data_IF_043265634072
#
_entry.id   IF_043265634072
#
_cell.length_a   1.000
_cell.length_b   1.000
_cell.length_c   1.000
_cell.angle_alpha   90.00
_cell.angle_beta   90.00
_cell.angle_gamma   90.00
#
_symmetry.space_group_name_H-M   'P 1'
#
loop_
_entity.id
_entity.type
_entity.pdbx_description
1 polymer ?
#
# COMPACT_ATOMS: atom_id res chain seq x y z
N UNK A 1 20.94 -16.06 -22.17
CA UNK A 1 20.69 -14.80 -21.40
C UNK A 1 21.78 -14.51 -20.09
N UNK A 2 21.74 -12.91 -20.00
CA UNK A 2 22.43 -13.16 -18.70
C UNK A 2 21.28 -12.89 -17.12
N UNK A 3 21.76 -13.59 -16.42
CA UNK A 3 20.50 -13.31 -15.23
C UNK A 3 21.08 -12.67 -14.05
N UNK A 4 20.54 -11.86 -13.42
CA UNK A 4 20.68 -10.96 -12.38
C UNK A 4 19.94 -11.32 -11.28
N UNK A 5 20.19 -11.60 -10.37
CA UNK A 5 19.45 -12.03 -8.90
C UNK A 5 20.11 -10.48 -7.63
N UNK A 6 19.19 -9.82 -6.76
CA UNK A 6 19.49 -8.87 -6.17
C UNK A 6 18.44 -9.67 -4.99
N UNK A 7 18.97 -9.93 -4.06
CA UNK A 7 17.98 -9.83 -2.59
C UNK A 7 18.54 -8.89 -1.43
N UNK A 8 17.38 -7.73 -1.20
CA UNK A 8 17.18 -6.98 -0.43
C UNK A 8 16.77 -7.49 1.03
N UNK A 9 17.24 -7.89 1.77
CA UNK A 9 16.60 -8.86 3.22
C UNK A 9 17.50 -8.16 4.11
N UNK A 10 17.41 -8.30 4.42
CA UNK A 10 17.59 -9.49 5.37
C UNK A 10 17.08 -9.23 7.12
N UNK A 11 17.22 -9.26 8.00
CA UNK A 11 17.03 -9.42 9.20
C UNK A 11 16.38 -7.58 9.56
N UNK A 12 16.71 -6.96 8.52
CA UNK A 12 16.60 -5.22 9.16
C UNK A 12 16.04 -4.48 7.98
N UNK A 13 15.97 -4.61 6.85
CA UNK A 13 15.23 -3.88 6.29
C UNK A 13 14.54 -4.54 5.24
N UNK A 14 13.42 -3.49 4.75
CA UNK A 14 12.07 -3.72 3.65
C UNK A 14 12.52 -2.78 2.73
N UNK A 15 11.77 -3.51 1.46
CA UNK A 15 11.89 -2.46 0.47
C UNK A 15 10.41 -1.63 0.76
N UNK A 16 10.43 -0.72 -0.21
CA UNK A 16 9.38 0.59 -0.28
C UNK A 16 9.74 1.05 -1.34
N UNK A 17 8.91 1.15 -2.44
CA UNK A 17 8.96 1.98 -3.47
C UNK A 17 10.14 1.90 -4.30
N UNK A 18 11.04 0.63 -4.34
CA UNK A 18 12.14 0.54 -4.68
C UNK A 18 13.59 0.31 -4.39
N UNK A 19 13.25 1.26 -2.42
CA UNK A 19 14.36 1.79 -1.82
C UNK A 19 14.30 0.90 -0.45
N UNK A 20 15.51 0.38 -0.28
CA UNK A 20 15.58 -0.29 0.89
C UNK A 20 15.75 0.94 2.14
N UNK A 21 14.96 0.11 3.41
CA UNK A 21 14.83 1.04 4.44
C UNK A 21 14.95 0.31 5.68
N UNK A 22 15.78 0.73 6.84
CA UNK A 22 16.47 -0.15 7.82
C UNK A 22 14.50 -0.16 8.80
N UNK A 23 14.36 -1.23 9.06
CA UNK A 23 13.67 -1.51 9.33
C UNK A 23 13.59 -1.02 11.51
N UNK A 24 12.76 -0.86 12.33
CA UNK A 24 13.01 -1.09 13.36
C UNK A 24 13.06 -2.50 14.30
N UNK A 25 13.57 -2.67 15.46
CA UNK A 25 13.18 -4.56 15.55
C UNK A 25 12.38 -5.09 16.45
N UNK A 26 12.20 -6.18 15.97
CA UNK A 26 10.95 -6.96 16.48
C UNK A 26 10.16 -5.86 17.47
N UNK A 27 8.68 -5.78 17.48
CA UNK A 27 7.91 -6.29 16.44
C UNK A 27 7.05 -5.88 15.49
N UNK A 28 8.53 -4.98 14.93
CA UNK A 28 7.77 -4.51 14.05
C UNK A 28 7.58 -4.62 12.79
N UNK A 29 8.11 -5.94 12.23
CA UNK A 29 7.80 -6.13 11.20
C UNK A 29 7.54 -7.79 10.72
N UNK A 30 7.72 -8.55 9.67
CA UNK A 30 7.61 -9.77 9.51
C UNK A 30 7.99 -10.14 8.19
N UNK A 31 9.44 -11.01 8.06
CA UNK A 31 10.23 -10.97 6.70
C UNK A 31 10.31 -9.72 5.68
N UNK A 32 11.47 -8.71 5.93
CA UNK A 32 11.63 -8.34 4.94
C UNK A 32 12.20 -8.26 3.84
N UNK A 33 11.78 -9.27 3.02
CA UNK A 33 12.59 -9.74 2.22
C UNK A 33 11.95 -9.32 0.89
N UNK A 34 12.97 -8.70 -0.06
CA UNK A 34 12.63 -8.82 -1.54
C UNK A 34 13.70 -8.93 -2.56
N UNK A 35 13.18 -9.88 -2.95
CA UNK A 35 14.33 -10.43 -4.48
C UNK A 35 13.81 -9.70 -5.91
N UNK A 36 14.58 -9.70 -6.29
CA UNK A 36 14.75 -8.83 -7.57
C UNK A 36 15.37 -9.91 -8.46
N UNK A 37 14.61 -9.93 -9.57
CA UNK A 37 15.54 -10.98 -11.16
C UNK A 37 15.31 -10.16 -12.32
N UNK A 38 16.57 -10.13 -13.13
CA UNK A 38 16.56 -9.25 -14.69
C UNK A 38 16.95 -10.56 -14.85
N UNK A 39 16.88 -10.89 -16.38
CA UNK A 39 16.97 -11.42 -17.03
C UNK A 39 17.31 -10.27 -18.31
N UNK A 40 18.61 -10.50 -19.30
CA UNK A 40 19.19 -9.53 -19.97
C UNK A 40 19.65 -10.71 -21.66
N UNK A 41 18.91 -10.11 -22.95
CA UNK A 41 19.52 -10.66 -23.67
C UNK A 41 20.95 -10.52 -24.13
N UNK A 42 21.87 -11.72 -24.58
CA UNK A 42 22.90 -11.52 -24.45
C UNK A 42 23.41 -10.90 -25.81
N UNK A 43 22.38 -11.19 -26.76
CA UNK A 43 22.74 -10.25 -28.20
C UNK A 43 22.56 -9.04 -28.21
N UNK A 44 21.63 -8.30 -27.46
CA UNK A 44 21.05 -6.92 -27.86
C UNK A 44 21.36 -6.21 -26.61
N UNK A 45 21.50 -6.78 -25.01
CA UNK A 45 22.00 -6.00 -23.80
C UNK A 45 20.66 -5.44 -23.56
N UNK A 46 19.47 -6.07 -24.27
CA UNK A 46 18.36 -5.34 -23.06
C UNK A 46 17.86 -6.25 -22.60
N UNK A 47 16.66 -5.95 -21.42
CA UNK A 47 15.89 -6.98 -20.82
C UNK A 47 15.07 -7.29 -21.31
N UNK A 48 14.70 -8.91 -20.99
CA UNK A 48 13.26 -9.03 -21.56
C UNK A 48 12.28 -9.80 -20.69
N UNK A 49 13.08 -9.76 -19.42
CA UNK A 49 12.32 -10.68 -18.41
C UNK A 49 12.79 -9.72 -17.02
N UNK A 50 11.49 -9.24 -15.94
CA UNK A 50 11.61 -8.72 -14.64
C UNK A 50 10.90 -9.53 -13.75
N UNK A 51 11.31 -9.86 -12.75
CA UNK A 51 10.71 -10.36 -11.70
C UNK A 51 11.55 -9.88 -10.31
N UNK A 52 10.20 -9.17 -9.10
CA UNK A 52 10.42 -8.97 -8.54
C UNK A 52 9.05 -9.88 -7.29
N UNK A 53 9.86 -10.06 -6.47
CA UNK A 53 8.76 -10.91 -5.35
C UNK A 53 9.41 -10.49 -4.20
N UNK A 54 8.57 -10.13 -3.20
CA UNK A 54 8.05 -9.82 -1.84
C UNK A 54 7.17 -10.81 -1.00
N UNK A 55 6.95 -10.82 0.34
CA UNK A 55 5.91 -11.86 1.30
C UNK A 55 4.96 -11.75 1.04
N UNK A 56 4.58 -10.73 -0.07
CA UNK A 56 2.90 -10.43 -0.18
C UNK A 56 2.45 -10.20 -1.45
N UNK A 57 3.50 -10.07 -2.71
CA UNK A 57 3.44 -9.84 -3.89
C UNK A 57 4.63 -10.29 -4.82
N UNK A 58 4.31 -11.23 -5.68
CA UNK A 58 5.14 -11.69 -6.82
C UNK A 58 4.46 -10.92 -8.08
N UNK A 59 5.90 -10.25 -8.63
CA UNK A 59 5.60 -9.34 -9.95
C UNK A 59 6.37 -10.10 -11.14
N UNK A 60 5.38 -10.09 -12.11
CA UNK A 60 6.66 -10.54 -13.68
C UNK A 60 6.32 -9.97 -14.65
N UNK A 61 7.42 -9.37 -14.79
CA UNK A 61 7.09 -8.27 -16.38
C UNK A 61 8.12 -9.19 -17.34
N UNK A 62 7.71 -8.89 -18.95
CA UNK A 62 8.16 -9.86 -19.60
C UNK A 62 8.26 -8.60 -21.29
N UNK A 63 9.02 -8.26 -21.51
CA UNK A 63 9.07 -7.55 -22.87
C UNK A 63 8.92 -8.26 -24.16
N UNK A 64 7.84 -7.97 -24.71
CA UNK A 64 7.80 -9.26 -26.27
C UNK A 64 8.04 -7.92 -27.53
N UNK A 65 8.32 -8.32 -28.46
CA UNK A 65 8.41 -7.44 -29.51
C UNK A 65 9.00 -6.09 -29.93
N UNK A 66 10.46 -6.48 -28.95
CA UNK A 66 11.08 -5.41 -28.70
C UNK A 66 11.75 -4.98 -30.01
N UNK A 67 11.40 -3.79 -30.56
CA UNK A 67 12.80 -3.44 -31.59
C UNK A 67 13.23 -2.25 -31.52
N UNK A 68 14.67 -2.39 -31.93
CA UNK A 68 15.69 -1.42 -31.91
C UNK A 68 16.01 -0.70 -33.16
N UNK A 69 16.16 0.29 -33.35
CA UNK A 69 16.77 1.27 -34.07
C UNK A 69 15.40 1.29 -35.67
N UNK A 70 14.36 0.91 -34.95
CA UNK A 70 13.53 1.34 -36.15
C UNK A 70 13.02 2.89 -36.42
N UNK A 71 13.38 3.92 -37.70
CA UNK A 71 12.81 4.64 -37.41
C UNK A 71 12.13 5.62 -36.59
N UNK A 72 12.44 6.68 -35.93
CA UNK A 72 12.24 7.63 -35.10
C UNK A 72 10.43 7.27 -34.78
N UNK A 73 10.38 7.04 -33.67
CA UNK A 73 9.02 7.50 -33.11
C UNK A 73 8.95 8.74 -32.92
N UNK A 74 9.15 9.66 -34.05
CA UNK A 74 8.85 11.17 -34.10
C UNK A 74 7.45 11.54 -33.08
N UNK A 75 8.07 11.87 -32.05
CA UNK A 75 7.19 12.39 -31.24
C UNK A 75 6.08 10.75 -30.83
N UNK A 76 6.47 10.53 -29.48
CA UNK A 76 5.21 9.56 -28.84
C UNK A 76 4.30 10.88 -28.37
N UNK A 77 3.00 11.25 -29.24
CA UNK A 77 2.34 12.37 -28.50
C UNK A 77 1.57 11.43 -27.46
N UNK A 78 1.56 10.77 -26.18
CA UNK A 78 0.74 10.23 -25.34
C UNK A 78 -0.87 10.40 -25.97
N UNK A 79 -1.34 11.78 -26.36
CA UNK A 79 -2.25 12.09 -26.40
C UNK A 79 -2.92 11.39 -27.20
N UNK A 80 -2.23 11.13 -28.19
CA UNK A 80 -3.10 10.09 -29.59
C UNK A 80 -3.49 8.43 -28.73
N UNK A 81 -3.36 8.47 -28.05
CA UNK A 81 -3.65 6.82 -27.26
C UNK A 81 -4.40 7.11 -26.20
N UNK A 82 -5.29 8.24 -25.90
CA UNK A 82 -6.31 8.60 -24.98
C UNK A 82 -8.20 7.96 -25.32
N UNK A 83 -8.12 6.80 -24.88
CA UNK A 83 -9.29 6.55 -25.23
C UNK A 83 -10.68 7.78 -25.62
N UNK A 84 -11.10 7.31 -26.51
CA UNK A 84 -12.40 8.29 -26.79
C UNK A 84 -13.45 8.44 -25.33
N UNK A 85 -13.54 9.67 -25.29
CA UNK A 85 -14.42 9.82 -23.56
C UNK A 85 -13.87 10.44 -22.49
N UNK A 86 -12.51 10.61 -22.73
CA UNK A 86 -11.36 10.84 -21.78
C UNK A 86 -11.17 12.14 -21.86
N UNK A 87 -11.23 13.25 -20.72
CA UNK A 87 -10.47 14.54 -20.88
C UNK A 87 -9.24 14.56 -20.90
N UNK A 88 -8.37 15.16 -21.56
CA UNK A 88 -6.90 15.08 -20.97
C UNK A 88 -6.82 16.87 -20.41
N UNK A 89 -6.24 17.06 -19.05
CA UNK A 89 -6.08 18.14 -18.49
C UNK A 89 -4.49 18.13 -18.85
N UNK A 90 -3.84 19.22 -18.83
CA UNK A 90 -2.41 19.40 -18.31
C UNK A 90 -2.11 19.60 -16.98
N UNK A 91 -1.23 18.75 -16.66
CA UNK A 91 -1.01 18.93 -15.28
C UNK A 91 -0.69 20.29 -14.72
N UNK A 92 -1.08 21.14 -13.54
CA UNK A 92 0.17 21.89 -13.06
C UNK A 92 0.80 21.50 -12.05
N UNK A 93 1.92 21.40 -12.18
CA UNK A 93 3.03 21.04 -11.15
C UNK A 93 3.13 22.30 -9.92
N UNK A 94 2.34 23.24 -9.78
CA UNK A 94 2.64 24.32 -9.36
C UNK A 94 1.38 24.43 -8.46
N UNK A 95 0.15 24.09 -8.57
CA UNK A 95 -1.25 24.11 -8.33
C UNK A 95 -1.10 23.51 -6.73
N UNK A 96 -1.46 23.75 -5.95
CA UNK A 96 -1.54 23.21 -4.64
C UNK A 96 -2.35 22.38 -5.20
N UNK A 97 -1.78 20.89 -4.45
CA UNK A 97 -2.80 19.54 -4.94
C UNK A 97 -4.13 19.74 -3.85
N UNK A 98 -4.96 19.73 -4.57
CA UNK A 98 -6.58 20.03 -4.24
C UNK A 98 -6.53 18.56 -3.17
N UNK A 99 -5.67 17.98 -2.93
CA UNK A 99 -5.74 17.03 -2.05
C UNK A 99 -4.57 16.97 -0.94
N UNK A 100 -3.65 18.01 -0.97
CA UNK A 100 -3.43 18.45 0.66
C UNK A 100 -4.20 17.99 1.53
N UNK A 101 -4.31 17.45 2.03
CA UNK A 101 -5.09 17.14 3.52
C UNK A 101 -4.43 18.35 4.32
N UNK A 102 -5.51 18.83 4.87
CA UNK A 102 -5.64 19.98 5.65
C UNK A 102 -4.97 19.60 6.97
N UNK A 103 -4.15 20.41 6.99
CA UNK A 103 -2.97 20.02 8.69
C UNK A 103 -4.31 20.18 9.56
N UNK A 104 -4.46 19.17 10.66
CA UNK A 104 -5.98 19.24 11.13
C UNK A 104 -5.56 18.84 12.67
N UNK A 105 -4.01 19.06 13.42
CA UNK A 105 -3.48 19.42 14.27
C UNK A 105 -3.83 20.51 15.19
N UNK A 106 -4.59 20.21 16.28
CA UNK A 106 -5.18 20.96 17.09
C UNK A 106 -7.16 20.96 16.68
N UNK A 107 -7.40 20.74 15.68
CA UNK A 107 -8.32 21.16 15.63
C UNK A 107 -9.32 19.45 15.71
N UNK A 108 -10.56 19.68 15.77
CA UNK A 108 -11.49 18.33 16.22
C UNK A 108 -11.73 18.15 14.79
N UNK A 109 -11.65 16.76 14.94
CA UNK A 109 -11.06 15.47 14.03
C UNK A 109 -12.70 15.89 13.02
N UNK A 110 -12.77 15.54 11.53
CA UNK A 110 -13.78 15.48 10.92
C UNK A 110 -14.90 14.37 11.26
N UNK A 111 -16.26 14.55 11.73
CA UNK A 111 -17.31 13.34 12.27
C UNK A 111 -17.59 12.14 10.27
N UNK A 112 -17.48 11.19 11.18
CA UNK A 112 -17.69 10.16 10.46
C UNK A 112 -18.53 8.78 11.16
N UNK A 113 -19.17 7.92 9.98
CA UNK A 113 -19.95 7.01 10.34
C UNK A 113 -19.62 6.01 9.22
N UNK A 114 -19.09 4.48 9.68
CA UNK A 114 -18.76 3.73 8.72
C UNK A 114 -19.13 1.98 9.55
N UNK A 115 -19.33 1.65 8.52
CA UNK A 115 -19.80 -0.05 8.74
C UNK A 115 -18.28 -0.81 9.48
N UNK A 116 -18.63 -1.68 10.75
CA UNK A 116 -17.81 -2.23 11.34
C UNK A 116 -18.25 -3.78 10.10
N UNK A 117 -17.23 -4.48 10.19
CA UNK A 117 -16.78 -6.13 9.78
C UNK A 117 -18.47 -6.89 9.95
N UNK A 118 -18.94 -6.51 11.06
CA UNK A 118 -20.51 -7.23 11.11
C UNK A 118 -21.90 -6.18 10.72
N UNK A 119 -21.17 -5.07 9.57
CA UNK A 119 -22.03 -4.39 9.18
C UNK A 119 -23.10 -3.49 10.42
N UNK A 120 -22.56 -3.06 11.11
CA UNK A 120 -22.71 -2.09 12.08
C UNK A 120 -22.71 -0.83 12.52
N UNK A 121 -23.14 0.43 11.93
CA UNK A 121 -22.52 1.46 11.72
C UNK A 121 -22.21 1.72 13.45
N UNK A 122 -20.29 3.07 12.63
CA UNK A 122 -19.69 2.70 14.30
C UNK A 122 -19.55 4.44 13.68
N UNK A 123 -19.90 5.72 14.51
CA UNK A 123 -19.43 6.88 14.13
C UNK A 123 -18.19 7.24 15.08
N UNK A 124 -17.38 8.36 14.79
CA UNK A 124 -16.00 8.72 15.71
C UNK A 124 -16.60 9.43 17.28
N UNK A 125 -17.78 9.75 16.84
CA UNK A 125 -18.79 10.22 17.85
C UNK A 125 -19.22 9.17 19.43
N UNK A 126 -19.02 7.90 18.83
CA UNK A 126 -19.23 7.07 19.49
C UNK A 126 -18.08 6.13 20.25
N UNK A 127 -17.05 6.56 19.60
CA UNK A 127 -15.98 6.55 20.35
C UNK A 127 -15.65 7.05 21.50
N UNK A 128 -15.36 6.72 22.71
CA UNK A 128 -15.20 7.46 24.10
C UNK A 128 -14.32 7.63 24.71
N UNK A 129 -12.89 6.73 24.08
CA UNK A 129 -11.96 6.86 24.62
C UNK A 129 -10.91 8.54 24.78
N UNK A 130 -10.62 8.81 25.10
CA UNK A 130 -9.58 9.61 25.79
C UNK A 130 -8.21 9.55 24.18
N UNK A 131 -7.93 8.47 23.71
CA UNK A 131 -6.69 8.59 22.82
C UNK A 131 -7.53 7.72 22.11
N UNK A 132 -7.68 8.31 20.78
CA UNK A 132 -7.97 7.66 19.33
C UNK A 132 -6.88 7.07 18.06
N UNK A 133 -6.23 6.23 17.97
CA UNK A 133 -5.47 5.96 17.15
C UNK A 133 -6.34 5.29 16.23
N UNK A 134 -6.19 6.27 14.97
CA UNK A 134 -6.78 5.76 13.26
C UNK A 134 -5.79 5.52 12.54
N UNK A 135 -5.80 3.96 12.45
CA UNK A 135 -5.08 3.71 11.24
C UNK A 135 -5.85 3.20 9.71
N UNK A 136 -5.25 4.05 8.81
CA UNK A 136 -5.70 3.76 7.79
C UNK A 136 -4.83 2.64 7.00
N UNK A 137 -5.09 1.48 6.79
CA UNK A 137 -4.89 0.36 6.00
C UNK A 137 -5.48 -0.06 4.57
N UNK A 138 -4.90 -1.22 4.57
CA UNK A 138 -5.49 -1.84 2.70
C UNK A 138 -4.71 -3.23 2.99
N UNK A 139 -6.20 -4.20 2.83
CA UNK A 139 -5.64 -5.53 2.54
C UNK A 139 -4.46 -6.20 1.78
N UNK A 140 -4.69 -5.18 0.44
CA UNK A 140 -3.61 -5.62 -0.19
C UNK A 140 -2.08 -5.43 0.14
N UNK A 141 -2.12 -4.25 1.22
CA UNK A 141 -0.50 -3.39 1.65
C UNK A 141 -0.06 -4.51 2.40
N UNK A 142 1.34 -4.39 1.62
CA UNK A 142 2.01 -5.27 2.59
C UNK A 142 2.84 -4.51 3.72
N UNK A 143 2.77 -3.45 3.82
CA UNK A 143 3.52 -2.63 4.90
C UNK A 143 2.09 -2.62 5.65
N UNK A 144 1.31 -2.54 5.88
CA UNK A 144 0.03 -2.56 6.49
C UNK A 144 -0.39 -3.68 6.94
N UNK A 145 0.10 -5.18 6.07
CA UNK A 145 -0.10 -6.65 7.00
C UNK A 145 1.49 -6.63 8.31
N UNK A 146 2.18 -5.93 7.39
CA UNK A 146 3.64 -6.04 8.70
C UNK A 146 3.51 -5.41 9.60
N UNK A 147 2.87 -4.25 9.97
CA UNK A 147 2.16 -3.73 11.02
C UNK A 147 1.35 -4.13 12.12
N UNK A 148 0.79 -5.18 11.31
CA UNK A 148 -0.55 -5.92 12.57
C UNK A 148 -0.18 -6.16 13.90
N UNK A 149 0.83 -7.39 14.11
CA UNK A 149 2.08 -7.50 15.28
C UNK A 149 1.55 -6.30 16.15
N UNK A 150 2.66 -5.17 15.31
CA UNK A 150 2.45 -4.18 16.28
C UNK A 150 1.63 -3.41 16.82
N UNK A 151 0.59 -3.57 15.67
CA UNK A 151 -0.68 -2.85 16.64
C UNK A 151 -1.66 -3.33 17.39
N UNK A 152 -1.13 -4.89 17.24
CA UNK A 152 -2.07 -5.83 18.25
C UNK A 152 -1.27 -5.98 20.06
N UNK A 153 0.13 -5.42 19.55
CA UNK A 153 0.50 -5.20 20.95
C UNK A 153 0.48 -3.87 21.60
N UNK A 154 0.36 -2.95 20.56
CA UNK A 154 0.10 -2.03 20.86
C UNK A 154 -1.40 -1.43 21.91
N UNK A 155 -1.99 -1.87 21.00
CA UNK A 155 -3.73 -2.49 21.89
C UNK A 155 -3.59 -3.04 23.26
N UNK A 156 -2.71 -4.37 23.26
CA UNK A 156 -2.70 -4.93 24.31
C UNK A 156 -2.39 -4.01 25.57
N UNK A 157 -0.87 -3.80 25.05
CA UNK A 157 -0.42 -2.66 25.74
C UNK A 157 -0.87 -1.72 26.60
N UNK A 158 -2.44 -0.96 26.17
CA UNK A 158 -3.04 0.04 26.76
C UNK A 158 -4.54 -0.35 26.96
N UNK A 159 -4.71 -1.53 27.22
CA UNK A 159 -6.20 -1.99 27.14
C UNK A 159 -6.85 -1.70 28.33
N UNK A 160 -6.00 -1.57 29.06
CA UNK A 160 -6.31 -0.99 30.48
C UNK A 160 -6.32 0.31 31.04
N UNK A 161 -5.79 1.52 29.40
CA UNK A 161 -5.79 2.65 29.58
C UNK A 161 -7.57 3.43 28.85
N UNK A 162 -7.58 4.71 28.54
CA UNK A 162 -8.45 5.23 27.88
C UNK A 162 -8.49 5.35 26.61
N UNK A 163 -8.04 3.91 25.52
CA UNK A 163 -7.20 4.47 24.18
C UNK A 163 -8.33 3.17 23.71
N UNK A 164 -8.46 4.25 22.57
CA UNK A 164 -9.01 2.82 21.27
C UNK A 164 -7.94 2.86 20.04
N UNK A 165 -8.21 1.77 19.25
CA UNK A 165 -7.47 1.17 17.94
C UNK A 165 -8.75 0.99 17.04
N UNK A 166 -8.75 1.78 15.88
CA UNK A 166 -9.63 1.75 14.94
C UNK A 166 -8.75 1.81 13.21
N UNK A 167 -8.98 0.52 12.56
CA UNK A 167 -8.55 0.27 11.14
C UNK A 167 -9.53 0.64 10.54
N UNK A 168 -9.15 1.80 9.36
CA UNK A 168 -10.15 2.32 8.64
C UNK A 168 -9.22 1.36 6.71
N UNK A 169 -10.37 0.60 6.20
CA UNK A 169 -9.71 0.01 4.94
C UNK A 169 -10.85 0.49 3.91
N UNK A 170 -10.58 1.29 3.04
CA UNK A 170 -11.59 1.92 1.84
C UNK A 170 -10.70 1.18 0.12
N UNK A 171 -10.73 0.06 -0.29
CA UNK A 171 -10.83 -0.28 -1.25
C UNK A 171 -11.42 -1.86 -1.98
N UNK A 172 -11.81 -2.46 -0.13
CA UNK A 172 -11.52 -3.53 -0.43
C UNK A 172 -13.61 -3.92 -0.14
N UNK A 173 -14.11 -5.25 -0.71
CA UNK A 173 -15.72 -5.07 -0.69
C UNK A 173 -15.80 -6.01 0.87
N UNK A 174 -16.68 -5.40 1.55
CA UNK A 174 -16.63 -5.85 3.10
C UNK A 174 -16.66 -7.71 2.89
N UNK A 175 -16.79 -8.37 2.39
CA UNK A 175 -16.40 -9.71 2.54
C UNK A 175 -15.43 -9.85 2.41
N UNK A 176 -13.84 -9.25 1.96
CA UNK A 176 -12.93 -9.90 1.73
C UNK A 176 -12.06 -9.04 3.28
N UNK A 177 -13.10 -7.80 3.54
CA UNK A 177 -12.90 -7.08 4.89
C UNK A 177 -12.86 -8.25 5.96
N UNK A 178 -14.30 -9.42 6.10
CA UNK A 178 -14.46 -9.81 6.70
C UNK A 178 -13.37 -11.36 6.98
N UNK A 179 -13.47 -12.07 5.71
CA UNK A 179 -12.26 -12.85 5.58
C UNK A 179 -11.02 -12.61 6.03
N UNK A 180 -10.54 -11.22 5.61
CA UNK A 180 -9.06 -10.87 6.17
C UNK A 180 -9.18 -10.38 7.34
N UNK A 181 -10.11 -10.22 8.23
CA UNK A 181 -10.19 -9.71 9.94
C UNK A 181 -10.16 -10.88 10.45
N UNK A 182 -10.56 -12.17 9.66
CA UNK A 182 -10.88 -13.78 10.57
C UNK A 182 -9.31 -14.08 10.22
N UNK A 183 -8.77 -14.28 8.96
CA UNK A 183 -7.81 -14.83 8.85
C UNK A 183 -6.29 -14.12 9.51
N UNK A 184 -6.67 -12.62 9.99
CA UNK A 184 -5.37 -12.24 10.84
C UNK A 184 -5.57 -11.89 11.97
N UNK A 185 -6.85 -12.83 12.70
CA UNK A 185 -7.07 -12.74 13.84
C UNK A 185 -7.05 -10.62 14.50
N UNK A 186 -7.71 -10.45 13.68
CA UNK A 186 -7.64 -9.01 14.36
C UNK A 186 -8.24 -8.84 15.61
N UNK A 187 -7.74 -8.50 16.58
CA UNK A 187 -8.43 -8.14 18.18
C UNK A 187 -9.11 -6.33 18.10
N UNK A 188 -8.96 -6.06 17.25
CA UNK A 188 -9.29 -4.69 17.39
C UNK A 188 -10.32 -4.01 16.08
N UNK A 189 -10.76 -2.78 16.17
CA UNK A 189 -12.04 -2.15 15.56
C UNK A 189 -11.65 -2.12 14.02
N UNK A 190 -12.39 -3.14 12.93
CA UNK A 190 -11.89 -2.79 11.45
C UNK A 190 -13.22 -2.55 10.93
N UNK A 191 -13.36 -1.43 10.02
CA UNK A 191 -14.40 -0.37 9.70
C UNK A 191 -13.92 -0.24 7.74
N UNK A 192 -15.18 -0.32 6.87
CA UNK A 192 -15.16 -0.53 5.94
C UNK A 192 -15.12 1.56 5.68
N UNK A 193 -14.38 1.82 4.80
CA UNK A 193 -14.08 3.11 4.90
C UNK A 193 -14.89 3.04 3.07
N UNK A 194 -15.38 2.81 2.91
CA UNK A 194 -15.86 2.44 0.74
C UNK A 194 -17.29 2.84 1.26
N UNK A 195 -17.91 3.46 2.40
CA UNK A 195 -19.02 3.45 2.32
C UNK A 195 -19.90 5.23 2.07
#
# INVERSE_FOLDING_TARGET
YFHFKLVINEDTQVEFFGKAYHMPPPPFYVEPTSIYELWIHKSNGLPYKKRRAMSHNISVETCCNVEINKETIDRFDVFDYVPQGYETKKYDYGAPSRNMAANLTGKKAPEWTLNDIKERPVSLSDLKSKVILVNITGIGCGACQASIPFLKELKRKYQEEDFELVAIESWSRMHSLQNYAKRKELDYMFLDGDD
#
